data_IF_614353427624
#
_entry.id   IF_614353427624
#
_cell.length_a   1.000
_cell.length_b   1.000
_cell.length_c   1.000
_cell.angle_alpha   90.00
_cell.angle_beta   90.00
_cell.angle_gamma   90.00
#
_symmetry.space_group_name_H-M   'P 1'
#
loop_
_entity.id
_entity.type
_entity.pdbx_description
1 polymer ?
#
# COMPACT_ATOMS: atom_id res chain seq x y z
N UNK A 1 -5.34 -18.19 -21.76
CA UNK A 1 -5.38 -19.30 -20.73
C UNK A 1 -5.46 -18.91 -19.63
N UNK A 2 -6.51 -19.68 -18.57
CA UNK A 2 -6.60 -19.32 -16.95
C UNK A 2 -5.73 -20.14 -16.31
N UNK A 3 -5.54 -18.50 -15.23
CA UNK A 3 -4.60 -18.63 -14.47
C UNK A 3 -4.61 -18.39 -12.78
N UNK A 4 -4.79 -19.06 -11.84
CA UNK A 4 -5.50 -18.88 -10.67
C UNK A 4 -4.26 -19.27 -9.88
N UNK A 5 -4.02 -18.24 -8.92
CA UNK A 5 -3.01 -17.90 -7.57
C UNK A 5 -3.36 -17.11 -6.81
N UNK A 6 -3.81 -18.42 -5.51
CA UNK A 6 -3.68 -18.18 -4.45
C UNK A 6 -2.88 -17.96 -2.95
N UNK A 7 -2.22 -17.15 -2.25
CA UNK A 7 -1.67 -17.31 -1.39
C UNK A 7 -1.48 -16.74 0.10
N UNK A 8 -1.59 -17.72 1.18
CA UNK A 8 -1.72 -17.22 2.67
C UNK A 8 -0.02 -17.12 2.86
N UNK A 9 0.08 -16.34 4.06
CA UNK A 9 1.33 -16.01 4.49
C UNK A 9 1.30 -15.82 5.90
N UNK A 10 2.06 -16.34 7.24
CA UNK A 10 2.33 -15.36 8.56
C UNK A 10 3.96 -15.49 8.59
N UNK A 11 4.02 -14.53 9.09
CA UNK A 11 5.18 -13.60 9.62
C UNK A 11 5.62 -13.47 11.15
N UNK A 12 6.45 -13.35 11.59
CA UNK A 12 6.68 -12.53 12.67
C UNK A 12 5.85 -10.90 13.41
N UNK A 13 5.63 -10.57 14.32
CA UNK A 13 4.45 -9.62 14.69
C UNK A 13 3.76 -9.65 14.00
N UNK A 14 2.71 -10.83 14.38
CA UNK A 14 1.21 -10.55 13.58
C UNK A 14 1.50 -10.82 12.78
N UNK A 15 1.68 -10.60 11.06
CA UNK A 15 2.07 -10.50 10.04
C UNK A 15 1.10 -11.09 9.52
N UNK A 16 -0.25 -11.59 9.28
CA UNK A 16 -1.09 -11.87 8.24
C UNK A 16 -1.29 -11.83 6.84
N UNK A 17 -0.96 -12.37 5.69
CA UNK A 17 -1.12 -11.59 4.46
C UNK A 17 -2.03 -13.06 3.77
N UNK A 18 -2.87 -12.47 2.96
CA UNK A 18 -3.42 -13.45 1.82
C UNK A 18 -3.81 -12.80 0.83
N UNK A 19 -3.08 -13.24 -0.49
CA UNK A 19 -3.56 -12.44 -2.00
C UNK A 19 -3.90 -13.92 -2.92
N UNK A 20 -5.13 -13.37 -3.56
CA UNK A 20 -5.56 -14.10 -4.98
C UNK A 20 -5.19 -13.04 -6.56
N UNK A 21 -5.34 -13.90 -7.01
CA UNK A 21 -4.89 -13.40 -8.54
C UNK A 21 -5.27 -14.16 -9.10
N UNK A 22 -6.55 -13.67 -9.98
CA UNK A 22 -6.63 -14.78 -11.22
C UNK A 22 -6.79 -13.94 -12.36
N UNK A 23 -6.60 -14.70 -13.62
CA UNK A 23 -6.42 -14.22 -14.94
C UNK A 23 -6.95 -15.11 -15.84
N UNK A 24 -7.77 -14.87 -16.54
CA UNK A 24 -8.91 -15.53 -17.62
C UNK A 24 -8.89 -14.96 -18.99
N UNK A 25 -9.18 -15.22 -20.02
CA UNK A 25 -9.90 -15.07 -21.36
C UNK A 25 -11.87 -15.28 -20.79
N UNK A 26 -12.27 -14.17 -21.72
CA UNK A 26 -13.31 -13.73 -21.14
C UNK A 26 -14.52 -14.37 -21.78
N UNK A 27 -13.54 -14.42 -23.85
CA UNK A 27 -14.21 -15.18 -24.82
C UNK A 27 -13.26 -16.07 -25.21
N UNK A 28 -13.88 -16.76 -25.71
CA UNK A 28 -13.77 -17.87 -26.37
C UNK A 28 -12.56 -18.31 -27.56
N UNK A 29 -12.07 -17.12 -28.32
CA UNK A 29 -11.39 -16.00 -29.30
C UNK A 29 -10.13 -16.02 -28.23
N UNK A 30 -10.20 -15.75 -27.09
CA UNK A 30 -9.48 -15.32 -26.08
C UNK A 30 -8.68 -13.55 -27.15
N UNK A 31 -9.71 -12.87 -27.12
CA UNK A 31 -9.81 -11.49 -27.79
C UNK A 31 -9.92 -10.70 -26.32
N UNK A 32 -10.89 -11.04 -25.90
CA UNK A 32 -11.44 -10.68 -24.11
C UNK A 32 -10.59 -11.06 -23.06
N UNK A 33 -9.72 -10.44 -22.46
CA UNK A 33 -9.18 -10.78 -20.96
C UNK A 33 -8.97 -10.36 -20.06
N UNK A 34 -9.63 -10.57 -18.81
CA UNK A 34 -9.42 -9.79 -17.60
C UNK A 34 -8.58 -10.84 -16.83
N UNK A 35 -7.95 -9.34 -15.88
CA UNK A 35 -7.07 -9.73 -14.45
C UNK A 35 -7.68 -9.31 -13.04
N UNK A 36 -7.71 -9.86 -12.07
CA UNK A 36 -8.17 -9.52 -10.67
C UNK A 36 -7.04 -9.98 -10.03
N UNK A 37 -6.64 -9.00 -9.50
CA UNK A 37 -5.46 -9.10 -7.84
C UNK A 37 -6.51 -8.52 -6.28
N UNK A 38 -6.40 -9.24 -5.66
CA UNK A 38 -6.88 -8.69 -4.68
C UNK A 38 -5.80 -9.12 -2.93
N UNK A 39 -5.35 -8.61 -1.99
CA UNK A 39 -4.73 -8.26 -1.24
C UNK A 39 -5.58 -7.76 -0.10
N UNK A 40 -5.18 -8.53 0.96
CA UNK A 40 -5.00 -7.78 2.20
C UNK A 40 -3.93 -8.65 3.30
N UNK A 41 -3.81 -7.28 4.29
CA UNK A 41 -2.20 -7.79 5.42
C UNK A 41 -2.73 -7.18 6.39
N UNK A 42 -2.61 -7.43 7.60
CA UNK A 42 -2.55 -7.57 9.12
C UNK A 42 -1.38 -7.19 9.40
N UNK A 43 -0.62 -6.70 10.13
CA UNK A 43 0.82 -6.96 10.84
C UNK A 43 0.87 -6.16 11.66
N UNK A 44 1.57 -6.59 13.10
CA UNK A 44 2.20 -4.86 13.67
C UNK A 44 3.65 -5.07 13.65
N UNK A 45 4.34 -4.69 14.15
CA UNK A 45 5.94 -4.43 14.00
C UNK A 45 6.91 -4.74 15.35
N UNK A 46 7.95 -4.34 15.32
CA UNK A 46 8.59 -4.66 16.42
C UNK A 46 8.22 -3.22 17.41
N UNK A 47 7.71 -2.55 16.77
CA UNK A 47 7.80 -1.01 17.75
C UNK A 47 6.64 -1.34 18.42
N UNK A 48 6.18 -1.26 19.72
CA UNK A 48 5.05 -1.02 20.49
C UNK A 48 4.49 -0.18 19.98
N UNK A 49 2.94 -0.77 19.97
CA UNK A 49 1.99 -0.37 19.61
C UNK A 49 1.14 0.28 18.24
N UNK A 50 2.27 -0.25 17.43
CA UNK A 50 2.35 -0.31 15.69
C UNK A 50 2.02 -1.34 15.13
N UNK A 51 0.61 -0.95 14.22
CA UNK A 51 -0.08 -2.03 13.48
C UNK A 51 -0.40 -1.12 12.70
N UNK A 52 -0.67 -2.17 11.53
CA UNK A 52 -1.04 -1.87 10.10
C UNK A 52 -1.97 -2.86 9.48
N UNK A 53 -2.80 -1.94 8.50
CA UNK A 53 -3.56 -3.09 8.10
C UNK A 53 -3.74 -2.50 6.29
N UNK A 54 -3.53 -3.49 5.46
CA UNK A 54 -3.52 -3.20 4.15
C UNK A 54 -4.78 -3.82 3.24
N UNK A 55 -5.56 -3.24 2.39
CA UNK A 55 -6.30 -3.81 1.83
C UNK A 55 -5.62 -3.49 0.46
N UNK A 56 -5.40 -4.12 -1.02
CA UNK A 56 -5.49 -3.75 -2.17
C UNK A 56 -5.87 -4.38 -2.78
N UNK A 57 -6.53 -3.79 -4.24
CA UNK A 57 -7.44 -4.30 -5.32
C UNK A 57 -6.74 -4.45 -6.61
N UNK A 58 -6.81 -5.03 -8.04
CA UNK A 58 -6.20 -4.49 -9.36
C UNK A 58 -7.37 -4.87 -10.11
N UNK A 59 -7.84 -4.49 -10.74
CA UNK A 59 -8.68 -4.98 -12.11
C UNK A 59 -7.84 -4.70 -13.32
N UNK A 60 -8.10 -5.33 -14.44
CA UNK A 60 -7.61 -5.32 -15.76
C UNK A 60 -8.51 -5.97 -16.73
N UNK A 61 -9.10 -5.26 -17.76
CA UNK A 61 -9.08 -5.83 -18.84
C UNK A 61 -9.00 -5.45 -20.19
N UNK A 62 -8.26 -6.32 -21.11
CA UNK A 62 -8.08 -5.83 -22.06
C UNK A 62 -9.09 -6.50 -23.57
N UNK A 63 -8.80 -6.09 -24.32
CA UNK A 63 -9.62 -6.32 -25.76
C UNK A 63 -8.78 -5.86 -26.76
N UNK A 64 -8.64 -6.88 -27.67
CA UNK A 64 -7.66 -7.46 -28.95
C UNK A 64 -8.97 -6.46 -30.17
N UNK A 65 -9.08 -5.10 -30.03
CA UNK A 65 -9.68 -4.77 -31.13
C UNK A 65 -9.80 -5.11 -32.55
N UNK A 66 -8.40 -5.18 -32.61
CA UNK A 66 -7.99 -5.69 -34.08
C UNK A 66 -6.55 -6.56 -34.29
N UNK A 67 -6.51 -7.55 -34.87
CA UNK A 67 -4.91 -8.39 -34.59
C UNK A 67 -3.39 -7.33 -34.48
N UNK A 68 -4.08 -5.60 -34.69
CA UNK A 68 -2.82 -5.19 -33.97
C UNK A 68 -2.96 -3.94 -33.18
N UNK A 69 -4.10 -3.57 -32.60
CA UNK A 69 -4.98 -2.90 -31.48
C UNK A 69 -5.08 -3.27 -30.43
N UNK A 70 -4.73 -3.37 -29.33
CA UNK A 70 -5.32 -3.65 -27.93
C UNK A 70 -5.55 -2.43 -26.78
N UNK A 71 -7.19 -2.18 -26.55
CA UNK A 71 -7.45 -1.51 -25.75
C UNK A 71 -7.52 -2.42 -24.52
N UNK A 72 -6.36 -1.32 -23.42
CA UNK A 72 -6.76 -1.97 -22.00
C UNK A 72 -7.56 -0.91 -21.09
N UNK A 73 -7.97 -1.12 -19.83
CA UNK A 73 -8.77 -0.53 -18.85
C UNK A 73 -8.45 -1.43 -17.44
N UNK A 74 -8.04 -0.11 -16.68
CA UNK A 74 -7.61 -0.52 -15.26
C UNK A 74 -8.29 0.08 -14.39
N UNK A 75 -7.79 -0.68 -13.24
CA UNK A 75 -8.55 0.17 -11.97
C UNK A 75 -7.51 -0.49 -10.73
N UNK A 76 -7.12 0.09 -10.11
CA UNK A 76 -5.84 0.23 -8.76
C UNK A 76 -6.55 0.88 -7.53
N UNK A 77 -6.73 0.06 -6.64
CA UNK A 77 -7.23 0.44 -5.03
C UNK A 77 -6.32 0.08 -3.98
N UNK A 78 -5.60 0.79 -3.00
CA UNK A 78 -5.21 0.58 -1.94
C UNK A 78 -5.53 1.62 -1.11
N UNK A 79 -5.72 0.91 0.18
CA UNK A 79 -5.98 1.18 1.73
C UNK A 79 -4.94 0.62 2.42
N UNK A 80 -3.97 1.50 3.23
CA UNK A 80 -3.08 1.55 4.35
C UNK A 80 -3.30 2.38 5.74
N UNK A 81 -3.78 1.78 6.66
CA UNK A 81 -4.53 1.98 7.86
C UNK A 81 -3.44 2.06 8.88
N UNK A 82 -2.38 2.35 8.90
CA UNK A 82 -1.60 2.35 10.36
C UNK A 82 -2.30 2.81 11.50
N UNK A 83 -1.60 2.24 13.00
CA UNK A 83 -2.08 2.98 13.97
C UNK A 83 -0.72 3.29 15.01
N UNK A 84 -0.98 3.66 16.05
CA UNK A 84 0.56 3.58 16.61
C UNK A 84 2.07 4.71 16.10
N UNK A 85 1.61 5.46 15.05
CA UNK A 85 2.17 6.19 13.95
C UNK A 85 2.42 7.35 15.05
N UNK A 86 3.95 8.24 14.86
CA UNK A 86 4.53 9.46 15.14
C UNK A 86 5.14 9.59 14.06
N UNK A 87 5.08 11.11 14.36
CA UNK A 87 5.99 12.21 13.29
C UNK A 87 7.09 12.60 13.31
N UNK A 88 7.98 11.47 14.88
CA UNK A 88 9.24 11.65 14.64
C UNK A 88 9.64 10.74 15.38
N UNK A 89 10.90 10.63 15.84
CA UNK A 89 11.24 9.75 16.55
C UNK A 89 11.47 9.72 18.33
N UNK A 90 12.02 8.76 19.03
CA UNK A 90 11.91 9.13 20.19
C UNK A 90 13.42 10.04 20.75
N UNK A 91 13.21 11.06 21.52
CA UNK A 91 14.42 11.97 22.02
C UNK A 91 15.48 11.03 22.36
N UNK A 92 16.78 10.96 22.18
CA UNK A 92 18.19 10.23 22.50
C UNK A 92 18.32 10.46 23.99
N UNK A 93 18.22 11.65 24.24
CA UNK A 93 18.92 12.65 25.69
C UNK A 93 17.91 12.46 26.38
N UNK A 94 17.72 12.31 28.12
CA UNK A 94 17.26 13.74 28.88
C UNK A 94 17.63 14.99 29.01
N UNK A 95 16.71 15.68 29.17
CA UNK A 95 17.18 17.25 30.24
C UNK A 95 17.91 17.36 30.97
N UNK A 96 18.81 16.26 31.42
CA UNK A 96 20.07 16.48 32.18
C UNK A 96 20.89 16.05 31.17
N UNK A 97 21.38 15.42 30.00
CA UNK A 97 21.80 15.77 28.60
C UNK A 97 22.64 14.02 29.10
N UNK A 98 22.16 13.10 29.41
CA UNK A 98 22.17 11.52 29.91
C UNK A 98 21.36 11.17 28.83
N UNK A 99 21.94 10.17 28.43
CA UNK A 99 20.92 9.10 27.28
C UNK A 99 20.04 8.14 28.03
N UNK A 100 19.12 8.36 27.24
CA UNK A 100 17.76 7.36 27.47
C UNK A 100 17.89 5.98 27.60
N UNK A 101 18.27 5.03 26.52
CA UNK A 101 18.90 4.16 26.19
C UNK A 101 17.61 3.23 26.34
N UNK A 102 16.46 3.89 25.41
CA UNK A 102 15.40 3.31 25.03
C UNK A 102 15.49 1.94 24.23
N UNK A 103 14.69 0.90 25.02
CA UNK A 103 14.26 -0.32 24.22
C UNK A 103 14.33 0.28 22.62
N UNK A 104 14.39 -1.00 21.86
CA UNK A 104 14.37 -0.98 20.42
C UNK A 104 12.95 -1.08 20.37
N UNK A 105 12.22 -1.33 20.62
CA UNK A 105 10.45 -1.21 20.79
C UNK A 105 9.92 -0.27 21.07
N UNK A 106 11.12 1.04 21.55
CA UNK A 106 10.28 2.03 22.42
C UNK A 106 9.58 2.46 20.95
N UNK A 107 8.25 3.03 21.45
CA UNK A 107 7.53 3.81 20.69
C UNK A 107 7.21 5.12 21.82
N UNK A 108 6.75 6.70 21.40
CA UNK A 108 6.16 7.64 22.10
C UNK A 108 4.58 7.66 21.28
N UNK A 109 4.19 6.85 20.20
CA UNK A 109 2.58 7.27 19.75
C UNK A 109 1.85 6.39 20.64
N UNK A 110 0.59 7.08 21.08
CA UNK A 110 -0.21 7.56 21.53
C UNK A 110 -1.23 6.67 20.73
N UNK A 111 -2.61 5.70 21.65
CA UNK A 111 -3.18 4.83 20.97
C UNK A 111 -4.36 5.27 19.81
N UNK A 112 -4.41 6.52 19.96
CA UNK A 112 -5.16 7.35 19.28
C UNK A 112 -4.33 7.53 17.91
N UNK A 113 -3.36 7.56 17.54
CA UNK A 113 -2.13 7.95 16.71
C UNK A 113 -2.37 7.36 14.74
N UNK A 114 -2.83 7.87 13.91
CA UNK A 114 -3.17 7.01 12.76
C UNK A 114 -2.31 7.73 11.08
N UNK A 115 -2.59 7.22 10.19
CA UNK A 115 -2.18 7.67 8.99
C UNK A 115 -2.83 7.29 8.27
N UNK A 116 -4.37 7.23 7.73
CA UNK A 116 -4.53 6.80 6.76
C UNK A 116 -4.57 7.41 5.77
N UNK A 117 -4.32 6.08 4.82
CA UNK A 117 -3.80 6.43 3.32
C UNK A 117 -4.28 5.51 2.13
N UNK A 118 -4.83 6.54 1.72
CA UNK A 118 -6.08 5.71 0.14
C UNK A 118 -5.65 6.74 -0.83
N UNK A 119 -5.52 5.48 -2.00
CA UNK A 119 -5.26 5.78 -3.39
C UNK A 119 -6.00 5.20 -4.26
N UNK A 120 -6.04 5.53 -5.21
CA UNK A 120 -7.34 4.82 -6.26
C UNK A 120 -6.19 5.39 -7.63
N UNK A 121 -6.59 4.61 -8.55
CA UNK A 121 -6.56 4.78 -9.63
C UNK A 121 -6.74 3.73 -11.04
N UNK A 122 -7.63 4.82 -11.93
CA UNK A 122 -7.78 4.34 -13.21
C UNK A 122 -7.38 4.89 -14.56
N UNK A 123 -6.74 3.97 -15.17
CA UNK A 123 -6.16 3.85 -16.93
C UNK A 123 -7.15 3.30 -17.61
N UNK A 124 -7.30 4.38 -19.07
CA UNK A 124 -7.45 3.83 -20.06
C UNK A 124 -6.52 3.45 -21.29
N UNK A 125 -5.52 2.40 -21.31
CA UNK A 125 -4.47 2.68 -23.09
C UNK A 125 -5.07 2.10 -24.30
N UNK A 126 -4.50 2.54 -25.41
CA UNK A 126 -4.09 1.72 -26.74
C UNK A 126 -2.95 1.62 -27.34
N UNK A 127 -2.85 0.43 -27.31
CA UNK A 127 -1.38 0.29 -27.96
C UNK A 127 -2.04 -0.04 -29.71
N UNK A 128 -1.01 0.30 -30.63
CA UNK A 128 -1.41 -0.10 -32.18
C UNK A 128 -0.11 0.06 -33.08
N UNK A 129 -0.03 -0.95 -33.62
CA UNK A 129 1.17 -1.86 -34.41
C UNK A 129 0.34 -1.21 -35.85
N UNK A 130 1.70 -0.43 -36.19
CA UNK A 130 1.15 0.45 -37.83
C UNK A 130 1.73 -1.04 -39.16
N UNK A 131 1.85 -1.27 -40.29
CA UNK A 131 2.47 -2.44 -41.32
C UNK A 131 3.57 -1.37 -42.23
N UNK A 132 4.29 -0.16 -41.13
CA UNK A 132 5.17 0.65 -41.71
C UNK A 132 6.70 -0.02 -40.22
N UNK A 133 5.86 -1.04 -39.41
CA UNK A 133 6.40 -1.07 -38.31
C UNK A 133 6.78 0.24 -36.96
N UNK A 134 5.92 1.13 -37.38
CA UNK A 134 5.67 2.01 -35.62
C UNK A 134 4.83 1.24 -35.04
N UNK A 135 4.77 1.68 -34.11
CA UNK A 135 4.02 1.37 -32.97
C UNK A 135 3.53 2.55 -32.17
N UNK A 136 2.18 2.60 -31.37
CA UNK A 136 1.55 3.54 -30.67
C UNK A 136 1.66 3.50 -29.16
N UNK A 137 1.74 3.69 -28.20
CA UNK A 137 0.80 3.47 -27.12
C UNK A 137 0.78 4.89 -26.63
N UNK A 138 -0.52 4.76 -26.14
CA UNK A 138 -1.07 5.95 -25.48
C UNK A 138 -1.53 5.74 -24.69
N UNK A 139 -1.98 6.18 -23.27
CA UNK A 139 -2.36 5.97 -21.88
C UNK A 139 -3.22 7.39 -21.42
N UNK A 140 -4.22 7.36 -21.07
CA UNK A 140 -4.99 8.38 -20.02
C UNK A 140 -4.86 7.25 -19.14
N UNK A 141 -4.93 8.32 -17.40
CA UNK A 141 -4.74 8.25 -16.29
C UNK A 141 -5.56 9.12 -15.15
N UNK A 142 -6.55 8.35 -14.43
CA UNK A 142 -6.93 9.60 -13.59
C UNK A 142 -6.64 8.62 -12.02
N UNK A 143 -5.88 9.46 -11.03
CA UNK A 143 -5.18 9.18 -9.83
C UNK A 143 -6.03 9.84 -9.18
N UNK A 144 -6.67 9.59 -8.01
CA UNK A 144 -6.89 10.14 -6.44
C UNK A 144 -6.27 9.43 -5.22
N UNK A 145 -5.87 10.42 -4.90
CA UNK A 145 -5.33 10.14 -2.84
C UNK A 145 -5.68 11.09 -2.03
N UNK A 146 -5.95 9.92 -1.23
CA UNK A 146 -6.79 10.78 0.55
C UNK A 146 -5.75 10.40 1.31
N UNK A 147 -4.75 11.48 2.16
CA UNK A 147 -4.82 10.94 3.43
C UNK A 147 -5.23 11.44 4.72
N UNK A 148 -5.19 11.10 5.70
CA UNK A 148 -5.95 11.61 7.06
C UNK A 148 -5.32 10.87 7.61
N UNK A 149 -4.44 12.17 8.72
CA UNK A 149 -3.29 11.90 10.02
C UNK A 149 -3.98 12.54 11.38
N UNK A 150 -3.65 11.34 12.01
CA UNK A 150 -3.32 12.23 13.55
C UNK A 150 -2.25 11.80 14.26
N UNK A 151 -1.12 12.46 14.63
CA UNK A 151 0.02 12.21 14.65
C UNK A 151 0.61 12.90 15.89
N UNK A 152 1.25 12.57 16.67
CA UNK A 152 1.99 13.13 17.80
C UNK A 152 3.29 13.67 17.25
N UNK A 153 4.05 14.89 17.51
CA UNK A 153 5.36 14.98 17.12
C UNK A 153 6.13 15.32 18.88
N UNK A 154 6.77 14.77 19.09
CA UNK A 154 7.31 14.78 20.37
C UNK A 154 8.62 16.13 20.53
N UNK A 155 8.23 16.99 21.20
CA UNK A 155 9.47 17.96 21.05
C UNK A 155 9.90 18.33 22.57
N UNK A 156 11.36 18.86 22.75
CA UNK A 156 11.80 18.44 23.70
C UNK A 156 12.45 17.10 24.40
N UNK A 157 13.23 17.67 25.07
CA UNK A 157 13.95 16.33 26.28
C UNK A 157 13.43 16.02 27.47
N UNK A 158 12.74 15.07 27.76
CA UNK A 158 11.79 14.73 28.72
C UNK A 158 12.97 14.59 30.37
N UNK A 159 12.26 15.01 31.42
CA UNK A 159 13.42 15.19 32.64
C UNK A 159 12.91 13.41 32.95
N UNK A 160 14.21 13.23 33.16
CA UNK A 160 14.96 11.51 33.86
C UNK A 160 13.44 11.42 34.70
N UNK A 161 13.45 11.82 36.03
CA UNK A 161 12.73 11.30 37.04
C UNK A 161 11.03 11.22 36.90
N UNK A 162 10.85 12.50 35.94
CA UNK A 162 9.31 12.51 35.98
C UNK A 162 8.85 11.91 34.75
N UNK A 163 9.54 11.78 33.84
CA UNK A 163 9.11 12.13 32.27
C UNK A 163 8.70 12.88 31.75
N UNK A 164 8.78 13.95 32.35
CA UNK A 164 7.77 15.16 31.81
C UNK A 164 8.75 16.35 30.75
N UNK A 165 8.26 17.62 30.51
CA UNK A 165 9.35 18.22 29.36
C UNK A 165 8.92 17.99 28.19
N UNK A 166 8.49 17.46 27.60
CA UNK A 166 8.29 16.98 26.25
C UNK A 166 6.88 17.60 25.51
#
# INVERSE_FOLDING_TARGET
>A
EFQANASVSAGSWDNYRSMLDVSTPMTEDGRVRARIVGVTQDRHSYQDRYQQKKNAFFGLVEVDLTPDTVLSMGYDYQDIKPKGVTWGGVPLWFSDGSNTNWSRSKSMAPDWTRWDNRSENAFIGIEHGFENGWKLNATITNQRSKSNARLLSPLGYPDRNTGLGM
#
